data_IF_702529363280
#
_entry.id   IF_702529363280
#
_cell.length_a   1.000
_cell.length_b   1.000
_cell.length_c   1.000
_cell.angle_alpha   90.00
_cell.angle_beta   90.00
_cell.angle_gamma   90.00
#
_symmetry.space_group_name_H-M   'P 1'
#
loop_
_entity.id
_entity.type
_entity.pdbx_description
1 polymer ?
#
# COMPACT_ATOMS: atom_id res chain seq x y z
N UNK A 1 -41.18 -36.89 19.11
CA UNK A 1 -41.81 -36.21 17.78
C UNK A 1 -40.76 -36.20 16.73
N UNK A 2 -40.06 -37.34 16.11
CA UNK A 2 -40.07 -37.69 14.58
C UNK A 2 -39.38 -37.36 13.78
N UNK A 3 -38.49 -37.58 13.90
CA UNK A 3 -37.87 -37.72 12.03
C UNK A 3 -37.33 -36.55 11.31
N UNK A 4 -36.28 -36.70 10.67
CA UNK A 4 -35.58 -35.44 9.89
C UNK A 4 -36.00 -35.38 8.68
N UNK A 5 -35.19 -35.35 7.45
CA UNK A 5 -33.81 -35.34 6.54
C UNK A 5 -33.10 -34.34 6.24
N UNK A 6 -31.61 -34.91 6.42
CA UNK A 6 -30.34 -34.31 5.74
C UNK A 6 -30.33 -33.29 4.99
N UNK A 7 -29.99 -32.09 6.01
CA UNK A 7 -29.33 -31.22 5.39
C UNK A 7 -28.14 -31.27 4.67
N UNK A 8 -28.08 -31.51 3.62
CA UNK A 8 -26.93 -32.20 2.48
C UNK A 8 -25.71 -30.92 2.70
N UNK A 9 -24.69 -31.65 3.03
CA UNK A 9 -23.34 -30.61 2.73
C UNK A 9 -22.94 -30.60 1.24
N UNK A 10 -23.29 -29.39 0.69
CA UNK A 10 -22.80 -28.95 -0.24
C UNK A 10 -21.31 -29.24 -0.17
N UNK A 11 -21.30 -29.94 -0.97
CA UNK A 11 -19.04 -30.13 -1.13
C UNK A 11 -19.13 -28.93 -1.86
N UNK A 12 -18.63 -27.55 -1.76
CA UNK A 12 -18.04 -26.69 -2.74
C UNK A 12 -17.42 -27.41 -3.81
N UNK A 13 -17.80 -27.39 -5.44
CA UNK A 13 -16.85 -27.91 -5.77
C UNK A 13 -15.22 -27.48 -6.12
N UNK A 14 -14.59 -28.10 -6.16
CA UNK A 14 -12.71 -27.71 -6.05
C UNK A 14 -12.86 -26.47 -7.36
N UNK A 15 -12.65 -25.21 -7.10
CA UNK A 15 -12.62 -23.84 -7.96
C UNK A 15 -13.50 -23.33 -7.97
N UNK A 16 -14.69 -23.26 -6.96
CA UNK A 16 -15.60 -21.97 -7.05
C UNK A 16 -14.77 -21.02 -6.31
N UNK A 17 -14.87 -19.69 -6.16
CA UNK A 17 -14.10 -18.42 -5.23
C UNK A 17 -15.39 -18.34 -4.20
N UNK A 18 -14.15 -17.91 -3.06
CA UNK A 18 -14.89 -17.63 -1.94
C UNK A 18 -15.34 -16.21 -2.19
N UNK A 19 -16.98 -16.17 -2.28
CA UNK A 19 -17.59 -14.91 -2.22
C UNK A 19 -16.87 -13.94 -0.94
N UNK A 20 -16.13 -13.00 -1.05
CA UNK A 20 -15.50 -11.87 0.01
C UNK A 20 -14.00 -12.02 -0.30
N UNK A 21 -12.88 -12.53 -1.31
CA UNK A 21 -11.56 -12.58 -1.47
C UNK A 21 -11.63 -11.98 -2.50
N UNK A 22 -11.16 -10.36 -2.31
CA UNK A 22 -10.50 -9.60 -3.52
C UNK A 22 -9.07 -9.55 -3.08
N UNK A 23 -8.31 -10.39 -3.36
CA UNK A 23 -7.31 -10.00 -3.08
C UNK A 23 -6.56 -8.80 -4.01
N UNK A 24 -5.94 -7.86 -4.40
CA UNK A 24 -4.88 -7.21 -5.32
C UNK A 24 -4.61 -8.19 -6.17
N UNK A 25 -5.56 -8.40 -7.31
CA UNK A 25 -5.17 -9.18 -8.64
C UNK A 25 -3.67 -8.44 -9.30
N UNK A 26 -2.87 -8.90 -9.93
CA UNK A 26 -1.80 -8.71 -10.76
C UNK A 26 -2.43 -7.59 -11.68
N UNK A 27 -4.24 -7.74 -12.50
CA UNK A 27 -4.81 -7.36 -13.51
C UNK A 27 -5.24 -5.98 -12.94
N UNK A 28 -5.64 -5.59 -11.60
CA UNK A 28 -5.71 -4.33 -10.91
C UNK A 28 -4.64 -3.53 -10.81
N UNK A 29 -3.80 -4.14 -10.62
CA UNK A 29 -2.34 -3.41 -10.61
C UNK A 29 -1.69 -2.99 -12.05
N UNK A 30 -1.96 -3.23 -13.02
CA UNK A 30 -1.43 -3.41 -14.29
C UNK A 30 -2.34 -2.11 -14.83
N UNK A 31 -4.16 -2.66 -14.48
CA UNK A 31 -4.52 -1.44 -14.97
C UNK A 31 -4.39 -0.06 -14.28
N UNK A 32 -3.81 -0.37 -12.79
CA UNK A 32 -3.63 1.43 -12.34
C UNK A 32 -1.94 1.71 -12.89
N UNK A 33 -1.38 0.61 -13.05
CA UNK A 33 -0.20 0.89 -13.68
C UNK A 33 -0.50 1.87 -15.49
N UNK A 34 -0.98 1.46 -15.79
CA UNK A 34 -1.16 1.96 -17.27
C UNK A 34 -1.87 2.85 -17.42
N UNK A 35 -2.69 3.42 -16.20
CA UNK A 35 -3.90 4.36 -16.27
C UNK A 35 -2.58 5.78 -15.86
N UNK A 36 -1.43 5.35 -14.74
CA UNK A 36 -0.43 6.18 -14.13
C UNK A 36 0.41 6.57 -16.04
N UNK A 37 0.69 5.32 -16.98
CA UNK A 37 2.08 5.80 -17.68
C UNK A 37 0.93 6.13 -18.61
N UNK A 38 -0.29 6.27 -18.84
CA UNK A 38 -0.71 7.09 -19.76
C UNK A 38 -0.76 8.66 -19.96
N UNK A 39 -0.36 8.65 -18.22
CA UNK A 39 -0.68 10.36 -17.63
C UNK A 39 0.10 11.13 -17.68
N UNK A 40 1.43 10.26 -17.24
CA UNK A 40 2.41 10.79 -16.60
C UNK A 40 3.71 10.43 -18.00
N UNK A 41 4.78 11.31 -18.05
CA UNK A 41 6.12 11.01 -18.78
C UNK A 41 7.37 10.53 -17.70
N UNK A 42 6.76 10.74 -16.51
CA UNK A 42 7.54 10.23 -15.76
C UNK A 42 7.81 8.72 -15.44
N UNK A 43 9.18 8.25 -14.70
CA UNK A 43 9.74 7.41 -14.62
C UNK A 43 10.50 6.80 -13.41
N UNK A 44 9.66 6.68 -12.00
CA UNK A 44 10.54 6.88 -11.66
C UNK A 44 11.11 5.79 -10.89
N UNK A 45 12.69 5.66 -10.16
CA UNK A 45 13.31 4.15 -9.33
C UNK A 45 13.35 4.41 -8.23
N UNK A 46 12.59 5.10 -7.35
CA UNK A 46 12.42 5.75 -5.94
C UNK A 46 11.35 5.77 -5.76
N UNK A 47 10.57 4.97 -4.96
CA UNK A 47 9.22 5.65 -4.32
C UNK A 47 9.51 5.61 -3.16
N UNK A 48 8.71 6.71 -2.47
CA UNK A 48 8.73 7.25 -1.07
C UNK A 48 7.62 7.18 -0.01
N UNK A 49 6.93 6.48 0.42
CA UNK A 49 5.82 6.15 0.89
C UNK A 49 6.32 7.72 2.36
N UNK A 50 5.89 8.78 2.30
CA UNK A 50 5.54 9.67 3.45
C UNK A 50 4.61 9.16 4.28
N UNK A 51 5.38 9.19 5.86
CA UNK A 51 4.26 9.07 7.05
C UNK A 51 3.63 10.40 7.79
N UNK A 52 3.27 10.57 8.86
CA UNK A 52 2.80 11.30 9.10
C UNK A 52 3.94 12.93 9.79
N UNK A 53 3.67 13.61 9.34
CA UNK A 53 4.57 14.86 9.53
C UNK A 53 5.55 14.92 8.82
N UNK A 54 5.60 14.17 7.24
CA UNK A 54 6.56 13.78 6.15
C UNK A 54 5.92 14.05 4.86
N UNK A 55 4.40 14.18 4.64
CA UNK A 55 4.16 14.89 3.70
C UNK A 55 4.96 16.05 2.61
N UNK A 56 5.13 16.80 3.71
CA UNK A 56 6.00 18.34 2.75
C UNK A 56 7.54 18.11 2.35
N UNK A 57 7.72 16.62 2.40
CA UNK A 57 8.96 16.18 1.15
C UNK A 57 8.48 15.84 -0.10
N UNK A 58 7.16 15.73 -0.47
CA UNK A 58 6.67 15.63 -1.49
C UNK A 58 6.67 17.34 -2.19
N UNK A 59 6.25 18.24 -1.67
CA UNK A 59 6.18 19.57 -2.07
C UNK A 59 8.07 19.92 -2.35
N UNK A 60 8.94 19.14 -2.46
CA UNK A 60 10.16 19.76 -2.55
C UNK A 60 10.51 19.12 -3.55
N UNK A 61 9.80 18.15 -4.60
CA UNK A 61 9.99 17.68 -5.69
C UNK A 61 9.98 18.60 -6.70
N UNK A 62 10.75 18.62 -7.51
CA UNK A 62 10.96 19.24 -8.68
C UNK A 62 10.47 18.69 -10.11
N UNK A 63 9.73 19.55 -10.86
CA UNK A 63 8.57 18.82 -12.10
C UNK A 63 7.41 17.93 -12.02
N UNK A 64 6.98 18.65 -10.69
CA UNK A 64 6.05 17.67 -9.86
C UNK A 64 4.67 17.79 -10.57
N UNK A 65 4.21 16.01 -10.34
CA UNK A 65 3.05 16.03 -11.35
C UNK A 65 2.18 15.49 -10.08
N UNK A 66 0.61 15.85 -10.10
CA UNK A 66 0.57 15.18 -8.83
C UNK A 66 -1.05 14.72 -9.24
N UNK A 67 -1.28 13.08 -8.96
CA UNK A 67 -2.56 12.28 -8.73
C UNK A 67 -3.44 12.50 -7.58
N UNK A 68 -4.57 12.62 -7.53
CA UNK A 68 -5.44 12.66 -5.89
C UNK A 68 -5.89 10.88 -6.27
N UNK A 69 -5.78 10.39 -5.06
CA UNK A 69 -5.81 8.83 -4.69
C UNK A 69 -7.46 8.87 -5.05
N UNK A 70 -8.54 9.70 -5.48
CA UNK A 70 -9.72 9.19 -5.48
C UNK A 70 -9.72 8.81 -6.96
N UNK A 71 -8.94 9.59 -7.87
CA UNK A 71 -8.35 9.93 -9.31
C UNK A 71 -7.94 7.98 -10.10
N UNK A 72 -6.94 7.91 -9.19
CA UNK A 72 -6.26 6.77 -9.42
C UNK A 72 -6.82 5.44 -9.52
N UNK A 73 -7.20 4.32 -10.56
CA UNK A 73 -8.29 3.15 -10.10
C UNK A 73 -7.66 1.96 -9.25
N UNK A 74 -8.31 1.39 -8.40
CA UNK A 74 -8.15 0.55 -7.43
C UNK A 74 -7.50 0.95 -6.47
N UNK A 75 -7.01 2.57 -6.08
CA UNK A 75 -6.50 3.16 -5.16
C UNK A 75 -7.27 3.33 -3.95
N UNK A 76 -7.11 2.87 -2.62
CA UNK A 76 -7.77 3.00 -1.26
C UNK A 76 -8.09 4.88 -0.95
N UNK A 77 -8.73 5.06 -0.39
CA UNK A 77 -8.84 6.48 0.20
C UNK A 77 -8.57 6.65 1.53
N UNK A 78 -7.53 7.66 1.47
CA UNK A 78 -7.31 8.11 2.72
C UNK A 78 -7.76 8.70 3.97
N UNK A 79 -8.47 8.22 5.08
CA UNK A 79 -9.19 8.62 6.12
C UNK A 79 -8.46 9.74 7.21
N UNK A 80 -7.24 9.56 7.30
CA UNK A 80 -6.47 9.92 8.22
C UNK A 80 -6.23 11.67 7.94
N UNK A 81 -6.58 12.51 9.14
CA UNK A 81 -5.97 14.04 9.05
C UNK A 81 -4.64 13.78 9.02
N UNK A 82 -4.20 15.24 7.83
CA UNK A 82 -2.93 15.41 7.60
C UNK A 82 -2.26 14.63 6.28
N UNK A 83 -3.08 13.70 6.12
CA UNK A 83 -2.65 13.16 4.41
C UNK A 83 -3.37 13.57 3.70
N UNK A 84 -2.92 14.23 2.54
CA UNK A 84 -3.74 15.13 1.21
C UNK A 84 -4.17 13.93 0.72
N UNK A 85 -3.80 13.11 -0.19
CA UNK A 85 -3.97 11.46 -0.42
C UNK A 85 -3.83 11.72 -2.07
N UNK A 86 -2.49 12.17 -2.54
CA UNK A 86 -1.59 12.15 -3.51
C UNK A 86 -0.87 11.34 -3.82
N UNK A 87 -0.38 11.17 -5.00
CA UNK A 87 0.45 10.65 -5.45
C UNK A 87 1.47 11.72 -6.23
N UNK A 88 2.31 12.09 -6.03
CA UNK A 88 3.36 12.77 -6.63
C UNK A 88 4.73 12.11 -7.37
N UNK A 89 4.68 12.46 -8.62
CA UNK A 89 5.66 12.40 -9.33
C UNK A 89 6.81 13.52 -9.35
N UNK A 90 8.07 13.53 -9.89
CA UNK A 90 8.97 14.29 -9.94
C UNK A 90 10.40 13.92 -9.48
N UNK A 91 11.03 14.79 -9.23
CA UNK A 91 12.28 14.59 -9.23
C UNK A 91 12.67 14.97 -7.83
N UNK A 92 13.68 14.43 -7.01
CA UNK A 92 14.22 14.72 -5.49
C UNK A 92 15.89 14.66 -5.91
N UNK A 93 16.53 15.96 -6.02
CA UNK A 93 18.06 15.61 -6.31
C UNK A 93 18.18 14.96 -7.55
N UNK A 94 16.90 15.59 -8.86
CA UNK A 94 17.95 14.90 -9.97
C UNK A 94 17.35 13.68 -10.10
N UNK A 95 16.89 12.65 -9.09
CA UNK A 95 16.35 11.69 -9.05
C UNK A 95 15.21 11.28 -9.53
N UNK A 96 14.37 10.71 -10.21
CA UNK A 96 12.97 10.30 -10.60
C UNK A 96 12.38 9.69 -9.30
N UNK A 97 11.70 10.26 -8.79
CA UNK A 97 10.54 9.49 -7.58
C UNK A 97 9.38 9.72 -7.59
N UNK A 98 8.62 8.95 -6.90
CA UNK A 98 7.01 8.63 -6.70
C UNK A 98 7.45 9.08 -5.33
N UNK A 99 6.06 9.72 -4.26
CA UNK A 99 6.10 10.08 -3.28
C UNK A 99 4.72 10.13 -3.22
N UNK A 100 4.32 9.00 -2.33
CA UNK A 100 2.72 8.97 -1.75
C UNK A 100 2.51 9.89 -0.68
N UNK A 101 2.26 11.13 -0.72
CA UNK A 101 1.23 12.18 0.08
C UNK A 101 0.25 11.52 1.20
N UNK A 102 0.88 10.90 2.10
CA UNK A 102 -0.41 10.25 3.25
C UNK A 102 -0.23 8.25 2.59
N UNK A 103 -0.68 7.84 3.45
CA UNK A 103 -0.72 6.67 3.37
C UNK A 103 -1.67 5.68 4.13
N UNK A 104 -1.88 4.38 4.01
CA UNK A 104 -3.08 4.12 3.97
C UNK A 104 -3.09 2.81 5.34
N UNK A 105 -4.34 2.69 6.58
CA UNK A 105 -3.74 1.73 7.31
C UNK A 105 -4.56 0.56 7.65
N UNK A 106 -3.95 -0.34 8.47
CA UNK A 106 -5.19 -1.16 9.02
C UNK A 106 -6.18 -1.04 9.71
N UNK A 107 -5.69 0.42 10.87
CA UNK A 107 -6.54 0.73 11.49
C UNK A 107 -8.16 1.40 11.23
N UNK A 108 -7.82 2.08 9.74
CA UNK A 108 -9.01 2.43 8.89
C UNK A 108 -10.03 1.35 8.28
N UNK A 109 -9.65 0.31 8.89
CA UNK A 109 -10.53 -1.00 8.15
C UNK A 109 -10.23 -1.04 6.70
N UNK A 110 -8.92 -0.53 6.33
CA UNK A 110 -7.87 -1.38 5.59
C UNK A 110 -7.61 -3.04 5.29
N UNK A 111 -8.38 -4.14 4.82
CA UNK A 111 -7.27 -4.87 4.38
C UNK A 111 -5.97 -4.72 3.82
N UNK A 112 -5.34 -5.60 4.75
CA UNK A 112 -3.73 -5.31 4.28
C UNK A 112 -3.32 -5.51 2.54
N UNK A 113 -3.74 -6.53 2.52
CA UNK A 113 -3.29 -6.42 0.81
C UNK A 113 -4.16 -4.83 -0.04
N UNK A 114 -4.91 -4.32 0.50
CA UNK A 114 -4.97 -2.52 0.17
C UNK A 114 -3.99 -1.89 0.36
N UNK A 115 -3.80 -1.91 1.78
CA UNK A 115 -2.49 -1.11 2.72
C UNK A 115 -1.54 -1.16 1.47
N UNK A 116 -1.13 -2.63 1.08
CA UNK A 116 -0.02 -2.58 0.16
C UNK A 116 -0.08 -2.53 -1.08
N UNK A 117 -1.30 -2.35 -1.88
CA UNK A 117 -1.45 -2.30 -2.95
C UNK A 117 -0.87 -1.05 -3.75
N UNK A 118 -0.42 0.05 -3.66
CA UNK A 118 0.62 0.59 -4.15
C UNK A 118 1.97 0.47 -4.60
N UNK A 119 2.33 -0.98 -3.56
CA UNK A 119 3.80 -1.29 -3.68
C UNK A 119 4.20 -1.82 -4.70
N UNK A 120 2.87 -2.69 -5.36
CA UNK A 120 2.85 -3.71 -6.30
C UNK A 120 3.20 -2.24 -7.69
N UNK A 121 2.26 -1.87 -7.84
CA UNK A 121 1.75 -0.47 -8.34
C UNK A 121 3.81 0.04 -8.46
N UNK A 122 4.05 0.35 -7.91
CA UNK A 122 5.26 0.91 -7.97
C UNK A 122 5.92 -0.21 -8.81
N UNK A 123 6.48 -1.58 -8.52
CA UNK A 123 7.11 -2.58 -8.79
C UNK A 123 6.68 -2.46 -10.49
N UNK A 124 5.79 -2.50 -10.77
CA UNK A 124 5.09 -2.17 -12.51
C UNK A 124 5.81 -1.25 -13.21
N UNK A 125 5.45 0.32 -12.22
CA UNK A 125 6.11 1.49 -12.67
C UNK A 125 7.59 1.36 -13.04
N UNK A 126 8.54 0.78 -12.55
CA UNK A 126 10.00 0.25 -12.95
C UNK A 126 10.39 1.31 -11.41
N UNK A 127 9.95 1.19 -10.22
CA UNK A 127 10.50 1.57 -8.76
C UNK A 127 11.76 0.22 -8.43
N UNK A 128 12.47 0.50 -8.39
CA UNK A 128 13.64 -0.72 -7.34
C UNK A 128 14.37 -0.18 -5.74
N UNK A 129 13.48 0.86 -5.19
CA UNK A 129 13.65 1.61 -4.03
C UNK A 129 12.47 1.93 -3.40
N UNK A 130 12.29 0.98 -2.67
CA UNK A 130 11.06 2.23 -1.47
C UNK A 130 11.73 2.69 -0.27
N UNK A 131 11.46 3.62 -0.20
CA UNK A 131 12.23 4.64 1.15
C UNK A 131 10.63 4.46 2.13
N UNK A 132 10.33 3.93 3.00
CA UNK A 132 9.23 3.89 4.18
C UNK A 132 9.91 4.93 4.98
N UNK A 133 8.31 5.69 5.72
CA UNK A 133 8.65 7.03 7.01
C UNK A 133 7.28 6.72 7.93
N UNK A 134 8.04 6.93 9.17
CA UNK A 134 6.61 6.82 9.58
C UNK A 134 7.14 7.87 11.01
N UNK A 135 6.09 7.72 11.91
CA UNK A 135 5.98 8.52 13.30
C UNK A 135 5.94 7.20 14.05
N UNK A 136 6.74 7.38 15.30
CA UNK A 136 6.85 6.16 16.39
C UNK A 136 6.99 6.91 17.95
N UNK A 137 6.80 6.21 18.46
CA UNK A 137 6.61 6.24 20.31
C UNK A 137 8.26 5.53 20.53
N UNK A 138 9.71 6.45 20.90
CA UNK A 138 10.40 6.09 21.29
C UNK A 138 10.16 5.14 22.62
N UNK A 139 10.75 3.98 22.55
CA UNK A 139 10.59 2.81 24.01
C UNK A 139 12.32 3.02 24.33
N UNK A 140 13.12 3.18 23.57
CA UNK A 140 14.50 3.08 23.81
C UNK A 140 15.01 4.35 24.88
N UNK A 141 15.40 3.92 26.09
CA UNK A 141 15.90 5.00 26.83
C UNK A 141 16.57 5.92 26.22
N UNK A 142 17.54 6.07 25.31
CA UNK A 142 18.40 7.35 24.82
C UNK A 142 17.86 7.75 23.90
N UNK A 143 16.20 7.54 23.25
CA UNK A 143 16.03 8.40 22.28
C UNK A 143 15.21 9.63 22.88
N UNK A 144 15.04 10.94 22.69
CA UNK A 144 14.23 12.47 22.33
C UNK A 144 13.27 12.27 21.24
N UNK A 145 12.01 13.19 21.37
CA UNK A 145 11.15 13.61 20.25
C UNK A 145 12.12 14.38 19.25
N UNK A 146 11.80 14.11 17.86
CA UNK A 146 12.63 14.07 17.20
C UNK A 146 13.93 13.69 16.53
N UNK A 147 14.32 12.91 17.17
CA UNK A 147 15.25 11.92 16.71
C UNK A 147 14.83 11.01 15.66
N UNK A 148 15.86 10.54 14.51
CA UNK A 148 15.72 9.91 12.87
C UNK A 148 16.24 8.67 13.65
N UNK A 149 15.93 7.86 13.69
CA UNK A 149 15.87 6.12 13.79
C UNK A 149 15.82 5.13 12.56
N UNK A 150 16.64 4.80 12.15
CA UNK A 150 17.04 4.02 11.13
C UNK A 150 16.34 2.42 11.42
N UNK A 151 15.44 1.94 10.93
CA UNK A 151 14.60 0.82 11.03
C UNK A 151 15.57 -0.20 10.70
N UNK A 152 16.61 -0.78 11.56
CA UNK A 152 17.06 -2.09 10.86
C UNK A 152 16.68 -3.29 10.50
N UNK A 153 15.36 -3.38 11.85
CA UNK A 153 14.72 -4.56 11.90
C UNK A 153 13.06 -4.38 12.57
N UNK A 154 12.12 -5.62 12.17
CA UNK A 154 10.80 -5.17 12.69
C UNK A 154 10.53 -6.60 13.15
N UNK A 155 9.74 -6.37 14.39
CA UNK A 155 8.14 -6.87 14.73
C UNK A 155 7.35 -6.96 13.90
N UNK A 156 6.96 -7.90 12.97
CA UNK A 156 5.40 -8.02 12.89
C UNK A 156 4.65 -8.89 13.80
N UNK A 157 4.29 -8.30 14.62
CA UNK A 157 3.25 -8.65 15.48
C UNK A 157 1.69 -9.49 15.12
N UNK A 158 1.55 -7.98 13.88
CA UNK A 158 0.08 -8.68 13.53
C UNK A 158 -0.01 -9.96 11.99
N UNK A 159 1.24 -10.07 11.77
CA UNK A 159 2.14 -11.28 11.17
C UNK A 159 1.97 -12.45 11.78
N UNK A 160 2.34 -12.58 12.65
CA UNK A 160 2.37 -13.83 13.68
C UNK A 160 1.08 -14.47 14.28
N UNK A 161 0.00 -13.66 14.31
CA UNK A 161 -1.23 -13.50 14.56
C UNK A 161 -2.00 -14.00 13.21
N UNK A 162 -1.19 -14.29 12.00
CA UNK A 162 -2.13 -14.46 10.72
C UNK A 162 -2.88 -13.34 9.62
N UNK A 163 -2.20 -12.00 10.38
CA UNK A 163 -2.80 -10.61 9.82
C UNK A 163 -0.98 -10.31 8.82
N UNK A 164 -1.18 -11.08 7.47
CA UNK A 164 0.10 -10.50 6.70
C UNK A 164 -0.90 -10.15 5.09
N UNK A 165 -0.02 -9.65 4.52
CA UNK A 165 -0.21 -8.68 3.20
C UNK A 165 -0.03 -9.57 2.11
N UNK A 166 1.03 -11.04 2.42
CA UNK A 166 0.89 -12.19 1.66
C UNK A 166 0.38 -13.39 2.08
N UNK A 167 -1.14 -13.41 2.93
CA UNK A 167 -2.17 -14.20 3.27
C UNK A 167 -2.96 -14.41 1.92
N UNK A 168 -2.83 -15.96 1.66
CA UNK A 168 -3.70 -16.35 0.10
C UNK A 168 -2.97 -16.85 -0.88
N UNK A 169 -3.12 -17.19 -2.11
CA UNK A 169 -2.63 -17.60 -3.59
C UNK A 169 -1.04 -16.55 -3.58
N UNK A 170 -0.62 -17.12 -3.68
CA UNK A 170 0.56 -16.25 -4.31
C UNK A 170 0.03 -16.37 -5.95
N UNK A 171 1.01 -15.00 -6.59
CA UNK A 171 1.31 -14.91 -8.29
C UNK A 171 2.63 -15.40 -8.80
N UNK A 172 1.93 -16.34 -9.70
CA UNK A 172 2.95 -16.83 -10.48
C UNK A 172 4.23 -16.03 -11.22
N UNK A 173 3.48 -14.98 -11.91
CA UNK A 173 4.04 -13.68 -12.75
C UNK A 173 5.06 -13.04 -11.91
#
# INVERSE_FOLDING_TARGET
MWLGPEAGVKTNAPGAPCPGSFSASFEACEQTTDWLLSRTRQRPRIAVICGSGLGLLADTLQSSEAFSYSEIPNFPSSTVAGHAGQLVFGELQGKPCVCMKGRFHMYEGHPLWKVTFPVRVFKLLGVETLLVTNAAGGLAENYSPGDIMVIRDHVNLPGLAGLNPLLGPNEER
#
